data_IF_357488051445
#
_entry.id   IF_357488051445
#
_cell.length_a   1.000
_cell.length_b   1.000
_cell.length_c   1.000
_cell.angle_alpha   90.00
_cell.angle_beta   90.00
_cell.angle_gamma   90.00
#
_symmetry.space_group_name_H-M   'P 1'
#
loop_
_entity.id
_entity.type
_entity.pdbx_description
1 polymer ?
#
# COMPACT_ATOMS: atom_id res chain seq x y z
N UNK A 1 -9.49 4.38 16.56
CA UNK A 1 -9.05 3.32 15.50
C UNK A 1 -9.55 3.26 14.16
N UNK A 2 -8.66 3.61 13.01
CA UNK A 2 -8.51 3.84 11.62
C UNK A 2 -9.36 2.58 11.14
N UNK A 3 -9.71 1.85 11.51
CA UNK A 3 -10.32 0.42 10.66
C UNK A 3 -10.61 0.48 9.80
N UNK A 4 -11.36 1.23 8.77
CA UNK A 4 -11.83 1.28 7.59
C UNK A 4 -10.27 1.55 6.70
N UNK A 5 -9.71 2.62 7.24
CA UNK A 5 -8.75 2.72 6.28
C UNK A 5 -7.42 1.35 6.29
N UNK A 6 -7.37 0.59 7.25
CA UNK A 6 -6.60 -0.04 8.03
C UNK A 6 -7.11 -1.73 6.74
N UNK A 7 -8.57 -1.59 6.47
CA UNK A 7 -9.22 -3.04 5.87
C UNK A 7 -8.83 -2.27 3.98
N UNK A 8 -9.07 -0.91 3.58
CA UNK A 8 -8.92 -0.48 2.40
C UNK A 8 -7.49 -0.71 2.15
N UNK A 9 -5.86 -0.62 3.20
CA UNK A 9 -4.46 -0.42 2.89
C UNK A 9 -4.63 -2.43 2.61
N UNK A 10 -5.24 -3.16 3.39
CA UNK A 10 -5.27 -4.66 3.44
C UNK A 10 -5.73 -4.71 2.17
N UNK A 11 -6.57 -4.90 1.55
CA UNK A 11 -7.36 -5.35 0.75
C UNK A 11 -6.80 -4.48 -0.46
N UNK A 12 -6.45 -3.49 -0.68
CA UNK A 12 -5.03 -2.83 -1.76
C UNK A 12 -4.08 -3.73 -1.66
N UNK A 13 -3.27 -3.93 -0.44
CA UNK A 13 -1.92 -4.44 -0.08
C UNK A 13 -2.63 -6.12 -0.72
N UNK A 14 -3.40 -6.85 -0.75
CA UNK A 14 -2.98 -8.41 -0.60
C UNK A 14 -3.67 -8.02 -2.40
N UNK A 15 -3.90 -7.38 -2.82
CA UNK A 15 -4.20 -6.97 -4.54
C UNK A 15 -3.19 -6.71 -5.40
N UNK A 16 -2.39 -6.20 -4.30
CA UNK A 16 -0.56 -5.79 -4.95
C UNK A 16 0.09 -6.71 -5.09
N UNK A 17 0.26 -7.57 -3.54
CA UNK A 17 1.10 -8.37 -3.34
C UNK A 17 0.93 -9.87 -4.64
N UNK A 18 -0.35 -9.97 -4.69
CA UNK A 18 -0.88 -11.49 -5.41
C UNK A 18 -0.70 -10.73 -6.80
N UNK A 19 -1.13 -9.74 -6.96
CA UNK A 19 -1.42 -9.31 -8.38
C UNK A 19 0.32 -8.83 -9.63
N UNK A 20 1.16 -8.48 -8.41
CA UNK A 20 1.79 -7.26 -8.97
C UNK A 20 1.20 -6.16 -9.50
N UNK A 21 0.49 -5.58 -9.48
CA UNK A 21 -0.29 -4.22 -9.84
C UNK A 21 -0.80 -3.60 -9.10
N UNK A 22 -0.82 -2.26 -8.61
CA UNK A 22 -1.45 -1.14 -7.85
C UNK A 22 -2.68 -1.03 -8.34
N UNK A 23 -3.36 -0.49 -7.59
CA UNK A 23 -5.28 0.03 -8.06
C UNK A 23 -5.24 1.34 -8.96
N UNK A 24 -5.45 1.69 -9.87
CA UNK A 24 -5.50 2.35 -10.78
C UNK A 24 -5.66 3.98 -9.70
N UNK A 25 -6.97 3.48 -8.51
CA UNK A 25 -7.37 4.49 -7.77
C UNK A 25 -6.51 4.94 -6.96
N UNK A 26 -5.15 4.57 -6.07
CA UNK A 26 -4.30 4.73 -5.53
C UNK A 26 -3.02 5.24 -6.62
N UNK A 27 -2.52 5.28 -7.42
CA UNK A 27 -1.61 5.69 -8.26
C UNK A 27 -1.86 6.58 -9.33
N UNK A 28 -3.36 6.97 -9.37
CA UNK A 28 -3.27 8.11 -10.28
C UNK A 28 -4.00 8.03 -11.54
N UNK A 29 -4.58 8.66 -12.48
CA UNK A 29 -5.03 8.88 -13.83
C UNK A 29 -3.76 8.44 -14.87
N UNK A 30 -3.48 7.69 -15.99
CA UNK A 30 -2.75 8.05 -16.53
C UNK A 30 -0.92 7.21 -16.39
N UNK A 31 -1.27 6.65 -14.48
CA UNK A 31 -0.13 5.73 -14.43
C UNK A 31 -0.17 4.56 -14.35
N UNK A 32 0.50 3.39 -14.52
CA UNK A 32 0.60 2.26 -13.70
C UNK A 32 1.54 2.21 -12.70
N UNK A 33 1.65 0.83 -12.19
CA UNK A 33 2.51 0.46 -11.32
C UNK A 33 2.69 -0.63 -11.66
N UNK A 34 3.91 -1.71 -11.54
CA UNK A 34 4.08 -2.93 -12.05
C UNK A 34 5.43 -3.40 -11.54
N UNK A 35 5.31 -4.61 -11.04
CA UNK A 35 6.49 -5.77 -10.92
C UNK A 35 6.69 -5.89 -9.11
N UNK A 36 8.21 -5.87 -9.09
CA UNK A 36 8.56 -6.74 -7.91
C UNK A 36 8.27 -5.47 -6.59
N UNK A 37 8.49 -4.57 -7.11
CA UNK A 37 8.60 -3.73 -6.35
C UNK A 37 7.07 -2.92 -5.70
N UNK A 38 5.89 -3.11 -6.51
CA UNK A 38 5.05 -3.21 -6.37
C UNK A 38 4.13 -4.18 -5.03
N UNK A 39 4.84 -5.42 -5.33
CA UNK A 39 4.45 -6.45 -4.46
C UNK A 39 5.56 -6.48 -3.02
N UNK A 40 6.05 -6.12 -2.91
CA UNK A 40 6.49 -5.38 -1.73
C UNK A 40 6.46 -4.52 -0.91
N UNK A 41 5.35 -3.37 -1.37
CA UNK A 41 4.25 -2.48 -1.24
C UNK A 41 3.48 -3.11 -0.56
N UNK A 42 2.79 -3.72 -1.72
CA UNK A 42 1.52 -4.41 -1.00
C UNK A 42 1.67 -5.44 -0.24
N UNK A 43 2.84 -6.24 0.25
CA UNK A 43 3.41 -6.84 1.60
C UNK A 43 2.68 -6.05 2.41
N UNK A 44 3.55 -4.58 2.95
CA UNK A 44 3.95 -3.92 3.76
C UNK A 44 2.22 -3.35 4.05
N UNK A 45 1.68 -2.53 3.29
CA UNK A 45 0.14 -2.14 3.19
C UNK A 45 -0.70 -3.06 4.20
N UNK A 46 -0.49 -4.86 3.63
CA UNK A 46 -1.33 -5.93 3.97
C UNK A 46 -0.88 -6.21 5.63
N UNK A 47 0.35 -6.07 5.81
CA UNK A 47 0.89 -6.35 7.03
C UNK A 47 0.30 -5.00 8.10
N UNK A 48 0.03 -3.96 7.71
CA UNK A 48 -0.76 -2.76 8.60
C UNK A 48 -1.55 -3.40 9.63
N UNK A 49 -2.73 -3.99 9.14
CA UNK A 49 -4.17 -4.58 9.73
C UNK A 49 -3.62 -5.82 11.01
N UNK A 50 -3.07 -7.30 10.44
CA UNK A 50 -2.47 -7.54 11.70
C UNK A 50 -1.25 -7.09 12.46
N UNK A 51 -0.34 -6.13 11.99
CA UNK A 51 0.34 -5.81 12.91
C UNK A 51 -0.05 -5.06 14.19
N UNK A 52 -1.13 -4.21 13.46
CA UNK A 52 -1.63 -3.40 14.37
C UNK A 52 -2.70 -3.95 15.66
N UNK A 53 -3.28 -5.17 14.87
CA UNK A 53 -3.99 -6.06 16.32
C UNK A 53 -2.77 -6.66 17.10
N UNK A 54 -2.28 -6.83 16.50
CA UNK A 54 -0.84 -7.70 17.48
C UNK A 54 -0.22 -7.21 18.19
N UNK A 55 -0.10 -5.62 18.11
CA UNK A 55 0.52 -4.46 19.15
C UNK A 55 -0.92 -4.66 19.92
N UNK A 56 -1.94 -4.50 19.30
CA UNK A 56 -3.02 -3.82 20.39
C UNK A 56 -3.35 -5.15 21.42
N UNK A 57 -3.46 -6.54 20.73
CA UNK A 57 -3.51 -7.97 21.43
C UNK A 57 -2.22 -7.80 22.87
N UNK A 58 -1.14 -7.48 22.50
CA UNK A 58 -0.02 -7.14 22.76
C UNK A 58 0.13 -6.38 24.37
N UNK A 59 -0.29 -5.11 23.89
CA UNK A 59 -0.41 -3.97 24.78
C UNK A 59 -1.52 -4.42 26.16
N UNK A 60 -2.53 -4.99 25.13
CA UNK A 60 -3.75 -5.07 26.79
C UNK A 60 -3.51 -5.85 27.64
N UNK A 61 -3.10 -7.29 26.74
CA UNK A 61 -2.43 -8.47 27.75
C UNK A 61 -1.05 -7.53 28.82
N UNK A 62 -0.44 -7.04 28.45
CA UNK A 62 0.70 -6.62 29.45
C UNK A 62 0.36 -5.07 29.98
N UNK A 63 -0.84 -4.36 29.95
CA UNK A 63 -1.84 -3.92 30.77
C UNK A 63 -2.05 -4.40 31.87
N UNK A 64 -2.98 -5.29 31.50
CA UNK A 64 -3.78 -6.39 32.77
C UNK A 64 -2.66 -6.68 33.72
N UNK A 65 -1.10 -7.07 33.17
CA UNK A 65 -0.30 -7.31 34.43
C UNK A 65 0.38 -6.18 35.28
N UNK A 66 0.24 -4.99 34.66
CA UNK A 66 0.79 -3.88 35.07
C UNK A 66 0.10 -2.68 35.34
N UNK A 67 -1.50 -3.06 35.43
CA UNK A 67 -2.54 -1.96 35.93
C UNK A 67 -2.84 -0.73 35.25
N UNK A 68 -2.14 -0.57 34.43
CA UNK A 68 -2.25 0.45 33.50
C UNK A 68 -3.00 0.34 31.97
N UNK A 69 -3.81 1.64 31.57
CA UNK A 69 -4.66 1.84 30.66
C UNK A 69 -3.60 1.94 29.67
N UNK A 70 -3.87 0.78 28.60
CA UNK A 70 -2.66 1.06 27.49
C UNK A 70 -3.29 2.25 25.99
N UNK A 71 -4.57 1.77 26.44
CA UNK A 71 -5.29 2.29 25.34
C UNK A 71 -5.04 3.41 24.73
N UNK A 72 -4.71 4.79 25.26
CA UNK A 72 -4.70 5.94 24.53
C UNK A 72 -2.94 5.70 23.93
N UNK A 73 -1.96 5.14 24.27
CA UNK A 73 -0.94 4.80 23.90
C UNK A 73 -0.75 4.31 22.86
N UNK A 74 -1.69 3.34 22.98
CA UNK A 74 -1.75 2.31 21.44
C UNK A 74 -2.24 2.63 20.35
N UNK A 75 -3.16 3.84 20.70
CA UNK A 75 -4.01 4.40 19.61
C UNK A 75 -3.23 5.28 18.59
N UNK A 76 -2.17 6.46 19.82
CA UNK A 76 -1.52 7.27 19.16
C UNK A 76 -0.21 6.19 18.30
N UNK A 77 0.01 5.16 18.77
CA UNK A 77 0.89 4.38 17.97
C UNK A 77 0.38 3.92 16.70
N UNK A 78 -0.83 3.14 16.57
CA UNK A 78 -1.52 3.25 15.48
C UNK A 78 -1.51 3.89 14.53
N UNK A 79 -2.17 5.03 14.80
CA UNK A 79 -1.97 6.46 13.84
C UNK A 79 -0.83 6.59 13.43
N UNK A 80 -0.01 6.77 14.29
CA UNK A 80 2.14 7.36 14.14
C UNK A 80 1.81 6.20 12.96
N UNK A 81 1.82 4.79 12.96
CA UNK A 81 2.63 3.24 11.87
C UNK A 81 1.56 4.27 10.69
N UNK A 82 0.33 4.09 10.53
CA UNK A 82 -0.45 4.27 9.53
C UNK A 82 -0.07 5.32 9.03
N UNK A 83 0.20 6.45 9.33
CA UNK A 83 0.83 7.55 8.56
C UNK A 83 1.67 7.67 8.05
N UNK A 84 3.09 6.70 8.62
CA UNK A 84 4.39 6.89 8.44
C UNK A 84 4.49 5.25 7.03
N UNK A 85 3.66 4.68 7.09
CA UNK A 85 3.65 3.54 5.37
C UNK A 85 2.65 4.17 4.65
N UNK A 86 1.86 5.23 4.90
CA UNK A 86 1.22 5.77 4.20
C UNK A 86 1.80 6.99 2.85
N UNK A 87 2.50 7.29 4.12
CA UNK A 87 4.03 8.41 3.00
C UNK A 87 4.71 7.71 2.36
N UNK A 88 5.43 6.35 2.96
CA UNK A 88 6.22 5.58 2.98
C UNK A 88 5.91 4.66 1.14
N UNK A 89 4.46 4.28 0.69
CA UNK A 89 3.83 4.18 -0.03
C UNK A 89 3.69 4.78 -1.06
N UNK A 90 3.30 6.29 -0.45
CA UNK A 90 3.04 7.36 -1.22
C UNK A 90 4.53 7.61 -2.19
N UNK A 91 5.28 7.72 -1.46
CA UNK A 91 6.86 8.46 -1.96
C UNK A 91 7.38 7.40 -2.59
N UNK A 92 7.29 5.64 -2.31
CA UNK A 92 7.84 4.84 -3.61
C UNK A 92 6.60 4.59 -4.56
N UNK A 93 5.53 4.77 -4.45
CA UNK A 93 4.56 4.99 -5.92
C UNK A 93 4.95 5.74 -6.98
N UNK A 94 5.30 7.34 -6.12
CA UNK A 94 5.67 7.94 -6.96
C UNK A 94 6.97 7.61 -7.79
N UNK A 95 7.82 6.86 -7.44
CA UNK A 95 9.32 6.56 -7.93
C UNK A 95 9.03 5.26 -9.10
N UNK A 96 7.89 4.64 -8.46
CA UNK A 96 7.86 3.40 -9.21
C UNK A 96 6.59 3.57 -10.56
N UNK A 97 5.86 4.48 -10.19
CA UNK A 97 4.85 4.50 -11.33
C UNK A 97 5.58 5.27 -12.74
N UNK A 98 5.11 4.30 -14.03
CA UNK A 98 5.31 4.71 -15.23
C UNK A 98 3.66 5.24 -15.92
N UNK A 99 4.14 6.49 -17.02
CA UNK A 99 2.94 6.56 -17.57
C UNK A 99 2.49 5.65 -18.51
N UNK A 100 1.26 5.52 -18.69
CA UNK A 100 0.74 4.51 -19.20
C UNK A 100 0.41 5.04 -20.38
N UNK A 101 1.27 4.76 -21.62
CA UNK A 101 1.08 5.60 -22.92
C UNK A 101 0.97 4.35 -23.67
N UNK A 102 -0.23 4.65 -24.93
CA UNK A 102 -0.97 3.52 -25.06
C UNK A 102 -0.01 3.29 -26.54
N UNK A 103 0.30 1.78 -26.81
CA UNK A 103 1.30 1.48 -27.84
C UNK A 103 0.74 2.26 -28.74
N UNK A 104 2.11 3.22 -29.58
CA UNK A 104 2.19 3.33 -30.88
C UNK A 104 0.89 2.27 -31.65
N UNK A 105 0.76 2.76 -32.61
CA UNK A 105 -0.03 2.22 -33.74
C UNK A 105 1.42 1.57 -34.84
N UNK A 106 1.62 0.46 -35.32
CA UNK A 106 2.63 0.13 -36.43
C UNK A 106 2.78 1.48 -37.40
N UNK A 107 4.06 1.80 -37.26
CA UNK A 107 4.38 2.99 -38.46
C UNK A 107 4.41 1.84 -40.15
N UNK A 108 3.75 1.48 -40.70
CA UNK A 108 3.37 1.21 -41.84
C UNK A 108 4.28 2.10 -43.00
N UNK A 109 5.96 2.09 -42.66
CA UNK A 109 6.34 2.71 -43.48
C UNK A 109 6.27 1.82 -45.31
N UNK A 110 5.08 2.55 -45.94
CA UNK A 110 4.93 2.39 -47.47
C UNK A 110 6.21 2.64 -48.02
N UNK A 111 6.62 1.14 -47.86
CA UNK A 111 7.86 1.19 -49.22
C UNK A 111 7.46 1.58 -50.68
N UNK A 112 7.32 2.61 -51.07
CA UNK A 112 7.58 2.44 -52.65
C UNK A 112 8.15 2.03 -53.27
N UNK A 113 7.29 1.33 -54.36
CA UNK A 113 8.38 0.19 -55.04
C UNK A 113 9.06 1.33 -56.07
N UNK A 114 10.16 1.41 -55.89
CA UNK A 114 11.18 2.58 -57.19
C UNK A 114 11.52 1.52 -58.50
#
# INVERSE_FOLDING_TARGET
>A
MILAIEIVFLIAGLYALFTAKMPSWIIGKGYKAEGGAVRLLGALMAALLPGVTCMGFTAGFAGAFMNFDPTVWVTVLEIFIVIVVAVIVTVSLRNIRVQDVPPQPPTYTNIEPK
#
